data_IF_199173167999
#
_entry.id   IF_199173167999
#
_cell.length_a   1.000
_cell.length_b   1.000
_cell.length_c   1.000
_cell.angle_alpha   90.00
_cell.angle_beta   90.00
_cell.angle_gamma   90.00
#
_symmetry.space_group_name_H-M   'P 1'
#
loop_
_entity.id
_entity.type
_entity.pdbx_description
1 polymer ?
#
# COMPACT_ATOMS: atom_id res chain seq x y z
N UNK A 1 6.02 -14.93 -3.34
CA UNK A 1 5.22 -14.74 -2.73
C UNK A 1 4.85 -14.33 -1.34
N UNK A 2 4.11 -14.40 -0.05
CA UNK A 2 3.63 -13.26 0.41
C UNK A 2 3.39 -14.38 1.71
N UNK A 3 4.64 -13.70 2.41
CA UNK A 3 5.09 -14.24 4.31
C UNK A 3 3.99 -13.69 4.80
N UNK A 4 2.88 -14.40 5.15
CA UNK A 4 1.93 -13.90 6.62
C UNK A 4 2.18 -14.02 7.67
N UNK A 5 2.59 -12.88 8.34
CA UNK A 5 3.00 -13.26 10.14
C UNK A 5 1.64 -14.01 10.71
N UNK A 6 2.27 -14.48 11.82
CA UNK A 6 0.78 -15.33 12.70
C UNK A 6 0.90 -14.05 13.82
N UNK A 7 0.20 -14.10 14.47
CA UNK A 7 -0.56 -13.11 15.48
C UNK A 7 0.55 -12.64 16.61
N UNK A 8 1.71 -13.70 17.15
CA UNK A 8 2.26 -13.83 17.71
C UNK A 8 3.86 -12.99 17.09
N UNK A 9 4.04 -13.45 15.76
CA UNK A 9 5.04 -13.13 15.23
C UNK A 9 4.71 -11.88 14.77
N UNK A 10 3.60 -11.24 14.70
CA UNK A 10 3.60 -9.93 14.55
C UNK A 10 4.11 -9.20 15.77
N UNK A 11 3.85 -9.37 16.93
CA UNK A 11 4.09 -8.88 18.55
C UNK A 11 5.14 -8.72 18.77
N UNK A 12 6.39 -9.62 18.09
CA UNK A 12 7.65 -10.17 18.73
C UNK A 12 8.43 -9.18 17.92
N UNK A 13 9.08 -7.67 17.38
CA UNK A 13 10.09 -7.10 16.89
C UNK A 13 11.23 -7.19 16.84
N UNK A 14 11.85 -8.27 17.76
CA UNK A 14 12.92 -9.11 18.02
C UNK A 14 12.71 -9.80 16.98
N UNK A 15 12.30 -10.52 16.36
CA UNK A 15 12.70 -11.57 15.04
C UNK A 15 13.05 -10.78 14.14
N UNK A 16 12.07 -9.57 13.78
CA UNK A 16 12.34 -8.78 12.72
C UNK A 16 14.25 -8.49 12.19
N UNK A 17 14.65 -8.43 13.45
CA UNK A 17 16.65 -8.92 13.28
C UNK A 17 16.97 -9.88 13.39
N UNK A 18 16.21 -10.93 13.53
CA UNK A 18 17.12 -12.03 13.60
C UNK A 18 17.21 -13.24 12.77
N UNK A 19 18.29 -12.99 12.54
CA UNK A 19 18.59 -13.89 11.13
C UNK A 19 17.95 -15.22 11.19
N UNK A 20 17.86 -16.11 12.45
CA UNK A 20 17.46 -17.26 11.88
C UNK A 20 16.13 -17.37 11.46
N UNK A 21 15.32 -16.44 11.87
CA UNK A 21 13.53 -15.97 11.53
C UNK A 21 13.97 -15.47 9.76
N UNK A 22 14.99 -14.61 9.79
CA UNK A 22 15.02 -14.38 8.35
C UNK A 22 15.10 -15.28 6.92
N UNK A 23 16.14 -16.31 7.66
CA UNK A 23 16.35 -17.19 6.56
C UNK A 23 15.62 -18.29 6.45
N UNK A 24 14.71 -18.67 7.62
CA UNK A 24 13.14 -19.31 7.84
C UNK A 24 12.19 -18.53 6.86
N UNK A 25 12.00 -17.31 6.99
CA UNK A 25 11.43 -16.50 5.76
C UNK A 25 11.81 -16.52 4.37
N UNK A 26 12.85 -16.71 4.21
CA UNK A 26 13.29 -16.73 2.77
C UNK A 26 13.19 -17.99 1.95
N UNK A 27 13.69 -19.06 3.10
CA UNK A 27 13.39 -20.15 2.34
C UNK A 27 12.26 -20.75 1.91
N UNK A 28 10.96 -19.65 2.12
CA UNK A 28 9.79 -19.97 1.81
C UNK A 28 9.52 -18.63 0.52
N UNK A 29 10.23 -17.94 -0.10
CA UNK A 29 10.21 -17.48 -1.04
C UNK A 29 10.95 -18.17 -2.21
N UNK A 30 10.62 -17.08 -3.91
CA UNK A 30 11.74 -17.89 -4.92
C UNK A 30 13.48 -17.29 -4.39
N UNK A 31 13.42 -16.42 -3.56
CA UNK A 31 14.31 -16.04 -3.30
C UNK A 31 15.66 -17.13 -2.72
N UNK A 32 15.20 -18.27 -2.39
CA UNK A 32 15.50 -19.52 -1.47
C UNK A 32 17.14 -19.61 -2.16
N UNK A 33 17.14 -20.26 -3.57
CA UNK A 33 18.07 -20.70 -3.99
C UNK A 33 19.29 -19.49 -5.23
N UNK A 34 19.31 -18.04 -3.95
CA UNK A 34 20.28 -17.19 -4.63
C UNK A 34 21.05 -17.66 -3.23
N UNK A 35 22.46 -17.64 -4.05
CA UNK A 35 23.70 -17.89 -3.55
C UNK A 35 24.40 -16.52 -2.14
N UNK A 36 24.15 -15.31 -2.81
CA UNK A 36 24.31 -14.10 -2.42
C UNK A 36 24.17 -13.87 -0.68
N UNK A 37 22.93 -14.46 -0.75
CA UNK A 37 22.18 -14.15 0.66
C UNK A 37 23.03 -14.94 1.55
N UNK A 38 23.35 -15.80 1.50
CA UNK A 38 24.43 -16.82 2.42
C UNK A 38 26.17 -15.59 2.95
N UNK A 39 25.98 -14.62 1.90
CA UNK A 39 26.83 -13.35 2.40
C UNK A 39 26.50 -12.32 2.99
N UNK A 40 24.83 -12.19 3.15
CA UNK A 40 23.95 -11.12 3.36
C UNK A 40 24.51 -11.06 5.27
N UNK A 41 25.26 -10.18 5.92
CA UNK A 41 25.71 -10.15 7.17
C UNK A 41 24.68 -9.44 8.19
N UNK A 42 23.88 -8.53 8.33
CA UNK A 42 22.61 -7.65 8.43
C UNK A 42 21.11 -7.62 7.70
N UNK A 43 20.95 -8.68 7.80
CA UNK A 43 19.69 -8.60 7.03
C UNK A 43 18.32 -8.08 8.69
N UNK A 44 17.12 -7.54 7.85
CA UNK A 44 16.50 -6.92 8.51
C UNK A 44 15.18 -6.81 7.88
N UNK A 45 13.98 -7.60 8.23
CA UNK A 45 12.49 -7.56 8.06
C UNK A 45 11.95 -6.19 8.59
N UNK A 46 11.45 -5.58 7.40
CA UNK A 46 10.55 -4.50 8.00
C UNK A 46 8.71 -4.45 7.46
N UNK A 47 8.14 -4.96 8.90
CA UNK A 47 6.92 -5.02 8.27
C UNK A 47 6.15 -3.93 8.19
N UNK A 48 5.30 -4.40 7.22
CA UNK A 48 4.18 -3.08 6.64
C UNK A 48 2.61 -3.74 6.80
N UNK A 49 2.12 -2.12 7.95
CA UNK A 49 1.16 -1.91 8.74
C UNK A 49 0.53 -1.39 7.16
N UNK A 50 -0.85 -1.90 7.20
CA UNK A 50 -2.26 -1.54 6.39
C UNK A 50 -3.39 -1.37 7.35
N UNK A 51 -3.96 -0.20 7.24
CA UNK A 51 -5.24 0.59 7.83
C UNK A 51 -6.30 -0.31 7.03
N UNK A 52 -7.25 -1.51 7.93
CA UNK A 52 -8.48 -1.67 7.69
C UNK A 52 -9.78 -0.72 7.50
N UNK A 53 -9.97 0.78 8.71
CA UNK A 53 -10.96 1.08 8.96
C UNK A 53 -10.61 2.41 8.97
N UNK A 54 -11.33 3.54 9.00
CA UNK A 54 -11.53 4.94 8.71
C UNK A 54 -11.60 5.19 10.13
N UNK A 55 -10.95 6.02 11.10
CA UNK A 55 -10.94 6.19 12.23
C UNK A 55 -11.79 8.06 12.01
N UNK A 56 -13.10 8.51 12.68
CA UNK A 56 -13.24 9.50 12.52
C UNK A 56 -13.09 10.31 13.94
N UNK A 57 -12.44 11.21 14.27
CA UNK A 57 -12.38 11.36 15.99
C UNK A 57 -13.65 12.11 16.12
N UNK A 58 -13.78 12.24 17.35
CA UNK A 58 -15.17 12.89 17.66
C UNK A 58 -15.08 14.51 17.81
N UNK A 59 -13.59 14.88 18.29
CA UNK A 59 -13.12 16.13 18.37
C UNK A 59 -13.12 16.92 17.31
N UNK A 60 -13.80 17.79 16.32
CA UNK A 60 -14.45 18.62 15.14
C UNK A 60 -12.86 18.77 15.16
N UNK A 61 -12.15 19.70 15.73
CA UNK A 61 -11.27 20.42 15.58
C UNK A 61 -9.77 19.48 15.19
N UNK A 62 -9.98 18.61 15.43
CA UNK A 62 -8.53 17.47 15.35
C UNK A 62 -8.74 16.90 13.97
N UNK A 63 -7.92 16.69 13.10
CA UNK A 63 -7.83 16.05 11.74
C UNK A 63 -7.14 15.28 11.38
N UNK A 64 -6.77 14.01 11.36
CA UNK A 64 -5.97 12.80 10.87
C UNK A 64 -5.52 13.18 9.32
N UNK A 65 -4.46 13.14 9.06
CA UNK A 65 -4.02 13.03 7.94
C UNK A 65 -2.64 11.83 7.63
N UNK A 66 -2.35 11.45 6.28
CA UNK A 66 -1.81 10.89 5.69
C UNK A 66 -1.89 9.13 6.35
N UNK A 67 -0.96 8.44 7.01
CA UNK A 67 -0.67 7.34 7.36
C UNK A 67 -2.02 7.37 8.19
N UNK A 68 -1.60 8.39 9.37
CA UNK A 68 -2.47 8.28 10.66
C UNK A 68 -4.24 8.44 10.15
N UNK A 69 -4.52 8.87 8.50
CA UNK A 69 -5.98 8.59 8.39
C UNK A 69 -6.11 7.22 7.53
N UNK A 70 -5.47 6.95 7.34
CA UNK A 70 -5.15 5.51 6.57
C UNK A 70 -3.85 5.16 5.30
N UNK A 71 -3.10 4.12 6.45
CA UNK A 71 -2.04 3.47 5.82
C UNK A 71 -2.34 2.63 4.66
N UNK A 72 -2.10 3.05 3.70
CA UNK A 72 -2.08 2.46 2.33
C UNK A 72 -1.09 1.35 2.20
N UNK A 73 -1.54 0.14 1.44
CA UNK A 73 -0.61 -0.51 1.11
C UNK A 73 0.37 -0.32 0.10
N UNK A 74 1.62 -0.37 0.00
CA UNK A 74 3.26 0.30 -0.78
C UNK A 74 2.75 -0.11 -2.49
N UNK A 75 2.20 -1.41 -2.46
CA UNK A 75 1.64 -1.44 -4.31
C UNK A 75 1.67 -0.63 -4.95
N UNK A 76 1.07 0.90 -4.54
CA UNK A 76 0.88 1.48 -5.91
C UNK A 76 1.57 3.44 -5.08
N UNK A 77 3.02 2.66 -4.67
CA UNK A 77 3.34 4.13 -4.15
C UNK A 77 2.90 5.62 -3.86
N UNK A 78 1.37 5.48 -3.19
CA UNK A 78 0.47 6.22 -3.15
C UNK A 78 0.70 7.16 -2.06
N UNK A 79 1.35 6.40 -0.67
CA UNK A 79 1.11 6.98 0.51
C UNK A 79 1.34 8.33 0.36
N UNK A 80 2.24 8.35 0.00
CA UNK A 80 3.54 10.21 0.34
C UNK A 80 2.41 10.81 -0.43
N UNK A 81 1.97 11.18 -1.68
CA UNK A 81 1.19 11.95 -2.26
C UNK A 81 -0.25 12.18 -1.56
N UNK A 82 -0.87 10.78 -1.34
CA UNK A 82 -1.95 10.96 -0.19
C UNK A 82 -2.26 12.17 0.52
N UNK A 83 -0.42 11.48 1.47
CA UNK A 83 -0.63 12.06 2.58
C UNK A 83 -0.59 14.19 1.85
N UNK A 84 0.44 14.39 0.96
CA UNK A 84 0.46 15.94 0.19
C UNK A 84 -0.76 16.58 0.39
N UNK A 85 -1.58 15.38 -0.53
CA UNK A 85 -3.20 15.75 -1.03
C UNK A 85 -3.92 16.25 0.02
N UNK A 86 -3.96 15.26 0.70
CA UNK A 86 -4.75 15.64 1.97
C UNK A 86 -4.61 16.80 3.05
N UNK A 87 -3.35 17.30 3.01
CA UNK A 87 -3.14 18.14 3.52
C UNK A 87 -3.37 19.46 3.00
N UNK A 88 -3.17 19.16 2.20
CA UNK A 88 -3.99 20.49 0.82
C UNK A 88 -5.18 20.46 0.86
N UNK A 89 -6.05 19.65 0.66
CA UNK A 89 -7.63 19.37 0.83
C UNK A 89 -7.96 19.75 2.10
N UNK A 90 -7.52 19.41 3.26
CA UNK A 90 -7.75 19.81 4.52
C UNK A 90 -7.37 21.51 4.63
N UNK A 91 -6.34 21.97 3.96
CA UNK A 91 -6.14 23.53 4.40
C UNK A 91 -7.09 24.19 3.63
N UNK A 92 -7.61 23.98 2.31
CA UNK A 92 -8.56 24.08 1.73
C UNK A 92 -10.19 24.14 2.14
N UNK A 93 -10.35 22.97 2.77
CA UNK A 93 -11.84 22.99 3.72
C UNK A 93 -11.78 24.19 4.66
N UNK A 94 -10.38 24.14 5.61
CA UNK A 94 -10.37 24.99 6.55
C UNK A 94 -10.65 26.72 6.29
N UNK A 95 -10.26 26.86 5.18
CA UNK A 95 -10.34 28.27 4.47
C UNK A 95 -11.10 28.71 3.90
N UNK A 96 -11.87 27.69 3.40
CA UNK A 96 -13.80 27.73 2.78
C UNK A 96 -14.85 27.33 3.95
N UNK A 97 -14.82 27.30 5.02
CA UNK A 97 -15.36 26.82 6.52
C UNK A 97 -15.91 25.57 6.11
N UNK A 98 -14.95 24.44 5.34
CA UNK A 98 -16.30 23.14 4.79
C UNK A 98 -15.43 21.95 5.70
N UNK A 99 -15.14 21.84 6.68
CA UNK A 99 -14.13 21.07 7.34
C UNK A 99 -14.84 19.73 7.32
N UNK A 100 -16.39 19.99 7.91
CA UNK A 100 -17.13 18.73 8.16
C UNK A 100 -17.69 17.99 7.51
N UNK A 101 -16.84 18.03 5.72
CA UNK A 101 -16.97 17.49 3.97
C UNK A 101 -15.34 16.92 4.34
N UNK A 102 -14.69 17.35 4.94
CA UNK A 102 -13.60 16.98 4.68
C UNK A 102 -13.05 15.48 4.64
N UNK A 103 -13.66 14.93 5.70
CA UNK A 103 -13.28 13.30 6.12
C UNK A 103 -14.24 12.66 5.18
N UNK A 104 -15.74 12.99 4.69
CA UNK A 104 -16.24 12.20 3.66
C UNK A 104 -15.97 12.27 2.35
N UNK A 105 -14.88 13.49 1.99
CA UNK A 105 -14.59 13.57 0.65
C UNK A 105 -13.15 12.25 0.62
N UNK A 106 -12.47 13.01 1.63
CA UNK A 106 -11.24 12.08 1.80
C UNK A 106 -11.35 10.27 1.77
N UNK A 107 -12.36 10.20 2.60
CA UNK A 107 -12.69 8.54 2.67
C UNK A 107 -13.07 7.41 1.57
N UNK A 108 -13.82 8.86 0.67
CA UNK A 108 -13.77 8.44 -0.82
C UNK A 108 -12.59 8.47 -1.92
N UNK A 109 -12.14 9.29 -1.65
CA UNK A 109 -10.62 8.96 -2.14
C UNK A 109 -9.83 7.91 -1.89
N UNK A 110 -9.58 7.85 -0.69
CA UNK A 110 -8.63 6.54 -0.03
C UNK A 110 -9.04 5.61 -0.11
N UNK A 111 -10.70 5.19 -0.51
CA UNK A 111 -11.34 4.26 -0.68
C UNK A 111 -10.80 3.45 -1.96
N UNK A 112 -11.06 4.75 -3.31
CA UNK A 112 -10.69 4.30 -4.27
C UNK A 112 -8.98 3.99 -4.84
N UNK A 113 -8.23 5.13 -4.28
CA UNK A 113 -6.37 4.29 -4.30
C UNK A 113 -6.29 3.07 -3.38
N UNK A 114 -6.68 2.93 -2.40
CA UNK A 114 -6.86 1.29 -1.46
C UNK A 114 -7.40 -0.24 -2.36
N UNK A 115 -8.17 0.49 -3.13
CA UNK A 115 -8.80 -0.82 -4.15
C UNK A 115 -7.64 -0.58 -5.19
N UNK A 116 -7.41 0.19 -5.48
CA UNK A 116 -6.05 0.17 -6.65
C UNK A 116 -4.66 -0.82 -6.30
N UNK A 117 -4.51 -0.21 -5.17
CA UNK A 117 -3.18 -0.64 -4.72
C UNK A 117 -3.59 -2.21 -4.09
N UNK A 118 -4.85 -2.59 -3.48
CA UNK A 118 -5.18 -4.14 -3.62
C UNK A 118 -4.83 -4.87 -4.65
N UNK A 119 -5.23 -4.39 -6.17
CA UNK A 119 -5.40 -4.98 -7.46
C UNK A 119 -3.81 -4.98 -7.77
N UNK A 120 -3.27 -3.64 -7.91
CA UNK A 120 -1.63 -3.99 -7.69
C UNK A 120 -0.89 -5.18 -6.98
N UNK A 121 -1.26 -5.05 -5.84
CA UNK A 121 -1.11 -6.08 -4.89
C UNK A 121 -1.20 -7.58 -5.18
N UNK A 122 -2.06 -7.53 -6.03
CA UNK A 122 -2.74 -9.02 -6.22
C UNK A 122 -1.69 -9.13 -7.53
N UNK A 123 -1.87 -8.46 -8.42
CA UNK A 123 -1.46 -8.34 -10.06
C UNK A 123 0.50 -8.94 -9.82
N UNK A 124 0.71 -8.33 -8.24
CA UNK A 124 2.16 -8.74 -8.67
C UNK A 124 3.01 -10.25 -7.69
N UNK A 125 1.66 -10.46 -6.83
CA UNK A 125 2.05 -12.03 -6.54
C UNK A 125 1.44 -13.05 -7.28
N UNK A 126 1.04 -12.79 -8.41
CA UNK A 126 0.65 -14.05 -9.25
C UNK A 126 2.03 -14.94 -9.63
N UNK A 127 2.14 -16.30 -8.93
CA UNK A 127 3.06 -17.07 -9.27
C UNK A 127 3.22 -17.80 -9.97
N UNK A 128 1.54 -18.11 -10.52
CA UNK A 128 1.18 -18.97 -11.37
C UNK A 128 1.56 -18.56 -13.00
N UNK A 129 2.15 -19.45 -13.80
CA UNK A 129 2.13 -19.50 -15.27
C UNK A 129 1.26 -18.82 -15.92
N UNK A 130 -0.47 -19.58 -15.75
CA UNK A 130 -0.92 -19.78 -16.52
C UNK A 130 -1.62 -18.24 -16.35
N UNK A 131 -1.67 -18.14 -14.84
CA UNK A 131 -2.28 -16.48 -14.75
C UNK A 131 -1.36 -15.17 -15.02
N UNK A 132 0.03 -15.79 -14.74
CA UNK A 132 1.22 -14.63 -15.40
C UNK A 132 1.04 -14.51 -16.61
N UNK A 133 0.41 -15.29 -17.55
CA UNK A 133 0.38 -15.12 -19.08
C UNK A 133 -0.61 -14.12 -19.71
N UNK A 134 -1.48 -15.14 -18.09
CA UNK A 134 -2.59 -13.84 -18.68
C UNK A 134 -2.39 -12.05 -18.47
N UNK A 135 -2.35 -11.89 -17.10
CA UNK A 135 -2.06 -10.73 -16.48
C UNK A 135 -0.83 -9.68 -17.60
N UNK A 136 0.66 -10.52 -17.85
CA UNK A 136 1.02 -9.84 -18.93
C UNK A 136 0.64 -9.40 -20.35
N UNK A 137 -0.37 -10.41 -21.30
CA UNK A 137 -1.14 -10.01 -22.24
C UNK A 137 -1.85 -8.75 -21.82
N UNK A 138 -2.43 -8.56 -20.55
CA UNK A 138 -3.66 -7.62 -19.95
C UNK A 138 -2.76 -6.40 -20.03
N UNK A 139 -1.56 -6.15 -19.60
CA UNK A 139 -0.94 -5.05 -19.28
C UNK A 139 -0.28 -4.82 -20.28
N UNK A 140 0.12 -5.79 -21.52
CA UNK A 140 0.65 -5.22 -22.65
C UNK A 140 -0.45 -4.30 -23.39
N UNK A 141 -2.01 -5.10 -23.59
CA UNK A 141 -2.70 -4.42 -24.23
C UNK A 141 -2.96 -3.04 -23.70
N UNK A 142 -3.30 -2.93 -22.09
CA UNK A 142 -4.04 -2.00 -21.39
C UNK A 142 -2.80 -0.70 -21.05
N UNK A 143 -1.60 -0.92 -20.78
CA UNK A 143 -0.69 -0.16 -20.96
C UNK A 143 -0.38 1.03 -22.14
N UNK A 144 -0.79 0.33 -22.92
CA UNK A 144 -0.47 1.27 -24.56
C UNK A 144 -2.28 1.99 -24.64
N UNK A 145 -2.78 1.86 -24.10
CA UNK A 145 -4.18 2.19 -24.11
C UNK A 145 -4.20 3.69 -23.19
N UNK A 146 -4.10 5.00 -24.09
CA UNK A 146 -4.18 5.95 -23.18
C UNK A 146 -5.03 6.60 -22.48
N UNK A 147 -6.37 6.38 -22.91
CA UNK A 147 -7.64 6.25 -22.51
C UNK A 147 -7.57 5.64 -20.92
N UNK A 148 -7.14 4.15 -21.00
CA UNK A 148 -7.15 3.25 -20.07
C UNK A 148 -6.30 3.99 -19.09
N UNK A 149 -5.40 4.59 -19.19
CA UNK A 149 -4.03 5.53 -18.36
C UNK A 149 -4.78 6.64 -17.65
N UNK A 150 -5.65 6.92 -18.41
CA UNK A 150 -6.14 8.23 -17.91
C UNK A 150 -7.21 7.79 -17.12
N UNK A 151 -7.65 7.25 -17.17
CA UNK A 151 -9.15 6.65 -16.07
C UNK A 151 -8.71 5.89 -14.94
N UNK A 152 -7.55 5.14 -15.29
CA UNK A 152 -6.88 4.56 -13.92
C UNK A 152 -6.09 5.47 -13.16
N UNK A 153 -5.10 5.90 -13.74
CA UNK A 153 -4.41 7.04 -12.70
C UNK A 153 -4.35 8.29 -12.95
N UNK A 154 -5.49 8.83 -13.61
CA UNK A 154 -6.20 10.01 -14.00
C UNK A 154 -7.40 10.58 -13.14
N UNK A 155 -7.92 9.62 -12.10
CA UNK A 155 -9.45 9.61 -11.52
C UNK A 155 -8.28 10.10 -10.03
N UNK A 156 -7.25 9.69 -9.72
CA UNK A 156 -6.42 10.03 -8.62
C UNK A 156 -6.41 11.36 -8.47
N UNK A 157 -5.91 11.88 -9.82
CA UNK A 157 -5.55 13.24 -9.51
C UNK A 157 -6.08 14.21 -9.78
N UNK A 158 -7.60 13.88 -10.28
CA UNK A 158 -8.39 15.02 -11.42
C UNK A 158 -9.69 14.86 -9.50
N UNK A 159 -9.63 16.09 -9.43
CA UNK A 159 -10.73 17.10 -8.15
C UNK A 159 -12.19 16.71 -8.43
#
# INVERSE_FOLDING_TARGET
>A
MKYQLSVEEQKNYSLFSDNSFIKKVLEKTPLKDIDFLNDLKELKIFPVFVSHDFYKLQNNNIHLIGDAFFALPPSFAQGASQSIEGAYELFKSIENNTENNFFKNRVKKIKMVNTRSKINQFAFHLSNPLTTFVRNIFLRKFIRNKKFLESYLGKIYKN
#
